data_IF_045700757071
#
_entry.id   IF_045700757071
#
_cell.length_a   1.000
_cell.length_b   1.000
_cell.length_c   1.000
_cell.angle_alpha   90.00
_cell.angle_beta   90.00
_cell.angle_gamma   90.00
#
_symmetry.space_group_name_H-M   'P 1'
#
loop_
_entity.id
_entity.type
_entity.pdbx_description
1 polymer ?
#
# COMPACT_ATOMS: atom_id res chain seq x y z
N UNK A 1 38.42 -16.28 -0.39
CA UNK A 1 38.70 -14.90 0.14
C UNK A 1 37.00 -14.61 -0.64
N UNK A 2 36.35 -14.19 0.29
CA UNK A 2 34.73 -13.71 0.04
C UNK A 2 34.70 -12.67 0.05
N UNK A 3 34.34 -12.33 -1.12
CA UNK A 3 34.36 -11.03 -1.85
C UNK A 3 32.88 -10.14 -1.05
N UNK A 4 33.32 -9.17 -0.20
CA UNK A 4 32.49 -8.31 0.53
C UNK A 4 31.37 -7.82 -0.71
N UNK A 5 30.06 -8.28 -0.61
CA UNK A 5 28.53 -7.90 -1.04
C UNK A 5 28.61 -6.67 -0.70
N UNK A 6 28.84 -5.50 -1.63
CA UNK A 6 28.67 -4.36 -1.71
C UNK A 6 26.87 -3.80 -1.63
N UNK A 7 27.19 -3.39 -0.16
CA UNK A 7 25.60 -2.96 0.50
C UNK A 7 25.33 -1.95 -0.09
N UNK A 8 24.95 -1.89 -1.62
CA UNK A 8 24.38 -0.75 -2.37
C UNK A 8 22.94 -0.95 -1.68
N UNK A 9 22.79 0.48 -1.38
CA UNK A 9 21.48 1.07 -1.02
C UNK A 9 20.50 1.43 -1.97
N UNK A 10 19.72 0.88 -2.42
CA UNK A 10 19.04 0.66 -3.95
C UNK A 10 18.43 2.06 -3.39
N UNK A 11 18.56 2.92 -5.24
CA UNK A 11 17.93 4.33 -5.51
C UNK A 11 16.47 3.84 -4.60
N UNK A 12 15.57 5.31 -4.22
CA UNK A 12 14.58 5.51 -4.00
C UNK A 12 13.45 5.19 -4.72
N UNK A 13 14.09 5.52 -6.07
CA UNK A 13 13.40 5.86 -7.56
C UNK A 13 13.46 4.20 -8.10
N UNK A 14 14.76 3.40 -8.09
CA UNK A 14 14.48 2.03 -8.29
C UNK A 14 13.09 1.09 -7.51
N UNK A 15 13.83 1.43 -6.15
CA UNK A 15 12.50 0.55 -5.23
C UNK A 15 11.24 0.97 -5.64
N UNK A 16 10.69 2.03 -5.98
CA UNK A 16 9.45 2.56 -6.24
C UNK A 16 9.28 1.51 -7.34
N UNK A 17 9.67 1.44 -8.80
CA UNK A 17 9.55 1.06 -10.12
C UNK A 17 9.44 -0.67 -9.97
N UNK A 18 9.91 -1.10 -8.67
CA UNK A 18 9.70 -3.01 -8.53
C UNK A 18 8.26 -3.14 -8.31
N UNK A 19 7.86 -4.33 -8.61
CA UNK A 19 6.52 -4.96 -8.36
C UNK A 19 6.43 -4.95 -7.16
N UNK A 20 7.42 -5.62 -5.96
CA UNK A 20 7.34 -6.07 -4.54
C UNK A 20 7.21 -4.56 -3.97
N UNK A 21 7.82 -3.41 -4.09
CA UNK A 21 7.85 -2.03 -3.48
C UNK A 21 6.30 -2.02 -3.63
N UNK A 22 5.67 -1.74 -4.75
CA UNK A 22 4.18 -1.64 -4.95
C UNK A 22 3.46 -2.42 -4.05
N UNK A 23 3.78 -4.03 -4.29
CA UNK A 23 2.57 -4.82 -2.98
C UNK A 23 2.81 -4.43 -1.44
N UNK A 24 4.20 -4.10 -1.11
CA UNK A 24 4.71 -3.51 -0.12
C UNK A 24 3.60 -2.55 0.76
N UNK A 25 3.48 -1.19 -0.57
CA UNK A 25 2.43 -0.45 -0.07
C UNK A 25 0.78 -0.78 -0.30
N UNK A 26 0.83 -1.47 -0.88
CA UNK A 26 -0.33 -2.48 -1.33
C UNK A 26 -1.15 -2.29 -0.06
N UNK A 27 0.36 -3.55 0.83
CA UNK A 27 -0.18 -4.54 1.77
C UNK A 27 -0.65 -3.42 3.18
N UNK A 28 0.08 -2.49 3.27
CA UNK A 28 0.49 -1.53 4.24
C UNK A 28 -1.33 -0.77 4.42
N UNK A 29 -1.62 -0.49 3.12
CA UNK A 29 -2.73 0.64 2.94
C UNK A 29 -3.89 -0.15 3.06
N UNK A 30 -4.20 -1.48 3.13
CA UNK A 30 -5.18 -2.28 3.06
C UNK A 30 -5.58 -2.86 4.94
N UNK A 31 -4.29 -2.99 4.97
CA UNK A 31 -3.79 -3.17 6.77
C UNK A 31 -4.62 -2.50 7.40
N UNK A 32 -3.83 -1.22 7.03
CA UNK A 32 -4.19 -0.05 7.87
C UNK A 32 -6.05 0.57 7.54
N UNK A 33 -6.14 0.37 6.21
CA UNK A 33 -7.75 0.27 6.27
C UNK A 33 -8.79 -1.08 7.61
N UNK A 34 -8.32 -1.70 7.31
CA UNK A 34 -8.83 -3.23 7.77
C UNK A 34 -8.79 -2.88 9.61
N UNK A 35 -7.53 -2.15 10.41
CA UNK A 35 -7.69 -1.41 11.68
C UNK A 35 -8.98 -0.56 11.84
N UNK A 36 -8.74 0.70 10.60
CA UNK A 36 -10.18 1.91 10.82
C UNK A 36 -11.18 0.39 11.03
N UNK A 37 -11.22 -0.20 9.75
CA UNK A 37 -12.62 -0.93 9.77
C UNK A 37 -12.84 -1.56 10.91
N UNK A 38 -12.42 -2.28 11.21
CA UNK A 38 -12.37 -3.22 13.20
C UNK A 38 -13.20 -1.81 14.31
N UNK A 39 -12.33 -0.75 13.75
CA UNK A 39 -12.40 0.20 15.12
C UNK A 39 -13.72 0.95 14.90
N UNK A 40 -14.21 0.97 13.42
CA UNK A 40 -15.59 1.78 13.14
C UNK A 40 -16.55 0.59 13.45
N UNK A 41 -16.53 -0.83 13.26
CA UNK A 41 -17.24 -1.63 13.80
C UNK A 41 -17.32 -1.71 14.95
N UNK A 42 -16.38 -1.88 16.23
CA UNK A 42 -16.79 -1.68 17.36
C UNK A 42 -17.37 0.01 17.90
N UNK A 43 -17.01 1.12 16.92
CA UNK A 43 -17.86 1.96 17.58
C UNK A 43 -19.34 1.81 17.17
N UNK A 44 -19.38 1.32 15.79
CA UNK A 44 -21.15 0.94 15.31
C UNK A 44 -21.93 0.04 16.16
N UNK A 45 -21.17 -1.31 17.03
CA UNK A 45 -22.03 -2.08 17.76
C UNK A 45 -22.43 -1.45 19.08
N UNK A 46 -21.29 -0.38 19.28
CA UNK A 46 -22.00 0.10 20.81
C UNK A 46 -23.08 1.42 20.54
N UNK A 47 -22.88 2.02 19.45
CA UNK A 47 -24.06 2.79 19.15
C UNK A 47 -25.60 2.39 18.65
N UNK A 48 -25.70 0.97 18.52
CA UNK A 48 -26.59 0.10 18.15
C UNK A 48 -27.41 -0.37 19.18
N UNK A 49 -27.21 -0.38 20.51
CA UNK A 49 -28.21 -0.16 21.21
C UNK A 49 -28.89 0.45 22.02
N UNK A 50 -28.32 1.90 21.53
CA UNK A 50 -28.65 3.10 22.13
C UNK A 50 -29.88 4.24 21.24
N UNK A 51 -31.31 3.95 21.60
CA UNK A 51 -32.15 4.48 20.74
C UNK A 51 -32.07 5.70 20.45
N UNK A 52 -31.73 6.35 21.32
CA UNK A 52 -30.94 8.44 21.05
C UNK A 52 -30.54 8.44 19.55
N UNK A 53 -30.10 7.17 18.88
CA UNK A 53 -29.37 7.40 17.68
C UNK A 53 -29.95 7.46 16.45
N UNK A 54 -31.34 7.15 16.45
CA UNK A 54 -31.91 6.78 15.63
C UNK A 54 -32.25 6.27 14.09
N UNK A 55 -32.08 7.07 13.35
CA UNK A 55 -31.50 6.55 11.58
C UNK A 55 -29.92 6.66 11.83
N UNK A 56 -29.24 7.65 12.38
CA UNK A 56 -27.98 7.49 12.59
C UNK A 56 -27.09 6.18 13.04
N UNK A 57 -28.05 5.33 13.62
CA UNK A 57 -27.18 4.15 13.99
C UNK A 57 -27.15 3.02 12.46
N UNK A 58 -28.08 2.97 11.80
CA UNK A 58 -27.92 2.56 10.74
C UNK A 58 -26.72 3.09 9.63
N UNK A 59 -26.88 4.56 9.52
CA UNK A 59 -25.77 4.72 9.03
C UNK A 59 -24.55 4.66 9.23
N UNK A 60 -24.18 4.48 10.40
CA UNK A 60 -22.93 3.84 10.80
C UNK A 60 -22.33 2.51 10.44
N UNK A 61 -23.43 2.01 10.82
CA UNK A 61 -23.61 0.80 10.26
C UNK A 61 -23.31 0.37 8.83
N UNK A 62 -24.03 1.05 7.81
CA UNK A 62 -23.31 1.09 6.40
C UNK A 62 -22.40 1.63 5.72
N UNK A 63 -21.76 2.33 6.57
CA UNK A 63 -20.16 3.13 6.98
C UNK A 63 -19.18 2.12 6.94
N UNK A 64 -19.60 1.26 8.02
CA UNK A 64 -18.75 0.40 8.43
C UNK A 64 -18.62 -0.86 7.26
N UNK A 65 -19.95 -0.91 7.00
CA UNK A 65 -19.62 -2.68 6.08
C UNK A 65 -19.38 -1.96 4.51
N UNK A 66 -19.24 -0.93 4.41
CA UNK A 66 -18.50 -0.17 3.11
C UNK A 66 -17.31 -0.06 3.04
N UNK A 67 -16.47 0.35 4.61
CA UNK A 67 -15.10 -0.05 4.94
C UNK A 67 -14.71 -2.00 4.65
N UNK A 68 -15.71 -2.39 5.00
CA UNK A 68 -15.26 -3.73 5.36
C UNK A 68 -15.04 -4.29 3.34
N UNK A 69 -15.94 -3.70 2.87
CA UNK A 69 -16.02 -4.48 1.42
C UNK A 69 -15.01 -3.45 0.95
N UNK A 70 -14.94 -2.31 0.84
CA UNK A 70 -13.59 -1.46 0.42
C UNK A 70 -12.16 -1.98 0.50
N UNK A 71 -11.84 -2.75 1.69
CA UNK A 71 -10.57 -3.45 2.43
C UNK A 71 -10.88 -4.50 1.77
N UNK A 72 -11.41 -5.20 1.23
CA UNK A 72 -11.64 -6.71 0.72
C UNK A 72 -10.84 -6.25 -0.40
N UNK A 73 -11.52 -5.53 -1.33
CA UNK A 73 -11.30 -5.26 -2.67
C UNK A 73 -9.87 -4.69 -2.78
N UNK A 74 -9.52 -3.51 -1.78
CA UNK A 74 -7.89 -3.20 -1.74
C UNK A 74 -7.04 -4.54 -1.87
N UNK A 75 -7.52 -5.83 -1.04
CA UNK A 75 -6.73 -6.86 -0.96
C UNK A 75 -6.72 -7.60 -1.76
N UNK A 76 -7.41 -7.04 -2.60
CA UNK A 76 -7.30 -7.97 -4.31
C UNK A 76 -6.58 -6.74 -5.69
N UNK A 77 -6.35 -5.73 -4.74
CA UNK A 77 -5.62 -4.84 -5.70
C UNK A 77 -5.97 -4.00 -6.62
N UNK A 78 -7.21 -4.10 -6.38
CA UNK A 78 -8.39 -3.28 -7.49
C UNK A 78 -8.17 -1.67 -6.88
N UNK A 79 -8.19 -1.51 -8.75
CA UNK A 79 -7.57 0.08 -8.66
C UNK A 79 -8.58 1.03 -8.22
N UNK A 80 -10.30 0.95 -8.77
CA UNK A 80 -11.49 1.05 -8.22
C UNK A 80 -11.28 1.47 -6.44
N UNK A 81 -10.59 0.59 -5.84
CA UNK A 81 -11.15 0.00 -4.66
C UNK A 81 -10.75 1.40 -4.09
N UNK A 82 -9.25 1.74 -4.30
CA UNK A 82 -8.60 2.55 -3.43
C UNK A 82 -8.77 4.15 -3.78
N UNK A 83 -9.76 4.29 -5.47
CA UNK A 83 -10.62 5.73 -5.37
C UNK A 83 -11.42 6.09 -4.81
N UNK A 84 -12.11 4.76 -4.62
CA UNK A 84 -13.14 4.89 -3.64
C UNK A 84 -12.87 5.26 -1.96
N UNK A 85 -11.55 4.74 -1.85
CA UNK A 85 -11.66 4.56 0.13
C UNK A 85 -10.95 6.54 0.13
N UNK A 86 -9.77 6.73 -1.29
CA UNK A 86 -9.60 8.07 -1.16
C UNK A 86 -10.43 8.56 -0.98
N UNK A 87 -11.25 8.52 -1.96
CA UNK A 87 -13.17 9.82 -2.19
C UNK A 87 -13.83 9.90 -0.90
N UNK A 88 -14.13 8.88 -0.20
CA UNK A 88 -14.60 8.63 0.70
C UNK A 88 -14.07 9.62 2.25
N UNK A 89 -12.71 9.18 1.83
CA UNK A 89 -11.91 9.83 3.21
C UNK A 89 -11.93 11.40 3.01
N UNK A 90 -11.94 11.76 1.85
CA UNK A 90 -12.26 13.51 1.82
C UNK A 90 -13.54 13.56 2.10
N UNK A 91 -14.45 12.76 1.28
CA UNK A 91 -15.72 13.57 1.85
C UNK A 91 -15.77 13.16 3.73
N UNK A 92 -15.22 12.25 3.96
CA UNK A 92 -15.26 12.40 5.38
C UNK A 92 -14.44 13.45 6.41
N UNK A 93 -13.71 14.22 5.91
CA UNK A 93 -12.65 15.10 6.35
C UNK A 93 -13.70 16.42 6.21
N UNK A 94 -14.06 16.41 4.66
CA UNK A 94 -14.71 17.90 5.11
C UNK A 94 -15.97 17.70 5.49
N UNK A 95 -16.78 16.62 6.02
CA UNK A 95 -17.52 16.77 6.72
C UNK A 95 -17.49 16.64 8.10
N UNK A 96 -16.43 16.43 8.91
CA UNK A 96 -15.70 16.55 10.13
C UNK A 96 -15.43 18.11 10.14
N UNK A 97 -15.20 18.86 9.08
CA UNK A 97 -14.47 20.22 9.32
C UNK A 97 -15.79 21.04 9.26
N UNK A 98 -16.06 21.01 8.19
CA UNK A 98 -17.17 21.75 7.87
C UNK A 98 -19.14 21.69 8.90
N UNK A 99 -19.06 20.42 9.06
CA UNK A 99 -20.51 19.99 9.69
C UNK A 99 -20.49 20.06 11.22
N UNK A 100 -19.23 19.31 11.50
CA UNK A 100 -19.36 18.98 12.90
C UNK A 100 -18.05 19.95 13.93
N UNK A 101 -17.21 20.33 13.17
CA UNK A 101 -15.95 21.71 13.76
C UNK A 101 -15.60 20.92 14.58
N UNK A 102 -15.42 19.01 14.40
CA UNK A 102 -14.44 18.38 15.22
C UNK A 102 -13.29 18.67 14.38
N UNK A 103 -12.32 19.04 14.73
CA UNK A 103 -10.90 18.61 14.71
C UNK A 103 -10.03 17.93 14.97
N UNK A 104 -10.49 17.02 16.14
CA UNK A 104 -9.76 15.40 16.84
C UNK A 104 -9.86 14.56 16.03
N UNK A 105 -10.82 14.62 14.77
CA UNK A 105 -9.88 13.36 13.46
C UNK A 105 -9.21 13.88 12.82
N UNK A 106 -8.65 15.00 13.04
CA UNK A 106 -7.93 15.65 11.27
C UNK A 106 -6.70 14.82 11.54
N UNK A 107 -5.35 14.49 12.20
CA UNK A 107 -4.54 13.79 12.03
C UNK A 107 -4.65 12.39 11.27
N UNK A 108 -5.82 11.71 11.83
CA UNK A 108 -5.91 10.39 11.53
C UNK A 108 -6.55 10.56 9.95
N UNK A 109 -7.47 11.14 10.05
CA UNK A 109 -7.99 11.86 8.39
C UNK A 109 -6.86 11.87 7.11
N UNK A 110 -5.89 12.67 7.72
CA UNK A 110 -4.79 13.24 6.91
C UNK A 110 -3.83 12.24 6.88
N UNK A 111 -3.47 11.17 7.58
CA UNK A 111 -2.68 10.05 7.54
C UNK A 111 -3.28 8.83 6.57
N UNK A 112 -4.73 8.68 6.91
CA UNK A 112 -5.86 7.97 5.85
C UNK A 112 -5.81 8.37 4.16
N UNK A 113 -5.64 9.76 4.08
CA UNK A 113 -5.78 10.46 2.84
C UNK A 113 -4.11 10.03 1.98
N UNK A 114 -3.16 10.42 2.57
CA UNK A 114 -1.70 9.97 2.40
C UNK A 114 -1.93 8.42 1.62
N UNK A 115 -1.97 7.92 3.06
CA UNK A 115 -1.87 6.13 2.78
C UNK A 115 -2.75 5.69 1.68
N UNK A 116 -4.31 6.20 1.56
CA UNK A 116 -4.84 5.97 0.02
C UNK A 116 -4.32 6.17 -0.70
N UNK A 117 -4.08 7.80 -1.22
CA UNK A 117 -2.95 8.50 -2.18
C UNK A 117 -2.08 7.42 -2.67
N UNK A 118 -1.29 7.30 -1.81
CA UNK A 118 0.20 6.03 -2.00
C UNK A 118 -0.58 5.18 -2.72
N UNK A 119 -1.39 4.19 -2.17
CA UNK A 119 -1.61 2.64 -2.49
C UNK A 119 -2.45 2.91 -3.18
N UNK A 120 -3.31 3.82 -3.63
CA UNK A 120 -3.52 4.43 -5.27
C UNK A 120 -3.10 4.49 -6.37
N UNK A 121 -1.86 5.01 -6.43
CA UNK A 121 -0.85 5.27 -7.40
C UNK A 121 0.14 3.47 -7.25
N UNK A 122 0.23 2.87 -6.28
CA UNK A 122 1.24 1.35 -6.14
C UNK A 122 0.13 1.08 -7.01
N UNK A 123 -1.26 1.02 -7.16
CA UNK A 123 -2.03 -0.09 -7.40
C UNK A 123 -2.63 0.13 -9.07
N UNK A 124 -2.11 1.30 -9.09
CA UNK A 124 -2.21 2.01 -10.58
C UNK A 124 -0.40 1.25 -11.65
N UNK A 125 0.33 1.95 -10.83
CA UNK A 125 1.54 1.47 -11.25
C UNK A 125 1.59 -0.48 -11.58
N UNK A 126 1.18 -1.49 -10.48
CA UNK A 126 1.33 -2.93 -10.17
C UNK A 126 0.19 -3.17 -11.39
N UNK A 127 -1.00 -2.68 -12.24
CA UNK A 127 -1.22 -3.38 -13.06
C UNK A 127 -0.58 -2.82 -14.63
N UNK A 128 0.10 -1.88 -14.51
CA UNK A 128 1.41 -1.32 -15.80
C UNK A 128 2.30 -2.25 -15.41
N UNK A 129 3.07 -2.98 -14.71
CA UNK A 129 4.26 -3.87 -14.84
C UNK A 129 3.47 -4.86 -15.20
N UNK A 130 4.61 -5.06 -16.66
CA UNK A 130 4.53 -6.42 -16.80
C UNK A 130 4.55 -7.68 -16.22
N UNK A 131 4.16 -9.11 -15.92
CA UNK A 131 4.87 -9.79 -15.12
C UNK A 131 5.99 -10.50 -15.59
N UNK A 132 6.34 -10.30 -17.02
CA UNK A 132 7.59 -10.89 -17.40
C UNK A 132 8.67 -9.97 -17.11
N UNK A 133 8.81 -8.98 -16.73
CA UNK A 133 10.04 -7.57 -16.37
C UNK A 133 10.22 -8.39 -15.25
N UNK A 134 9.93 -8.69 -14.19
CA UNK A 134 10.24 -8.93 -12.63
C UNK A 134 11.45 -9.96 -12.53
N UNK A 135 11.69 -10.67 -13.62
CA UNK A 135 12.49 -11.89 -13.48
C UNK A 135 13.81 -11.07 -14.60
N UNK A 136 13.98 -10.13 -13.87
CA UNK A 136 15.84 -10.01 -14.70
C UNK A 136 16.48 -11.20 -14.18
N UNK A 137 16.93 -12.31 -14.42
CA UNK A 137 18.13 -13.52 -14.24
C UNK A 137 19.36 -12.54 -14.03
N UNK A 138 19.99 -12.71 -12.65
CA UNK A 138 21.44 -12.11 -12.45
C UNK A 138 22.37 -12.73 -13.57
N UNK A 139 22.30 -11.11 -14.74
CA UNK A 139 23.61 -11.47 -15.12
C UNK A 139 25.17 -11.78 -14.73
N UNK A 140 24.99 -13.17 -14.41
CA UNK A 140 26.32 -13.82 -14.55
C UNK A 140 27.37 -13.13 -15.53
N UNK A 141 27.32 -12.26 -15.80
CA UNK A 141 28.83 -11.98 -16.83
C UNK A 141 30.21 -12.54 -15.49
N UNK A 142 30.57 -14.09 -15.01
CA UNK A 142 31.57 -14.20 -15.01
C UNK A 142 32.37 -14.29 -16.32
N UNK A 143 33.38 -13.31 -16.17
CA UNK A 143 34.58 -13.95 -17.17
C UNK A 143 35.24 -14.83 -16.15
N UNK A 144 34.88 -16.14 -16.90
CA UNK A 144 35.79 -16.99 -16.15
C UNK A 144 37.19 -17.03 -16.90
N UNK A 145 38.30 -17.07 -16.00
CA UNK A 145 39.74 -17.17 -15.89
C UNK A 145 40.01 -18.21 -17.23
N UNK A 146 40.55 -17.36 -18.28
CA UNK A 146 41.18 -18.18 -19.82
C UNK A 146 42.34 -18.73 -19.50
N UNK A 147 42.76 -19.96 -19.61
CA UNK A 147 43.56 -20.68 -19.57
C UNK A 147 44.37 -20.69 -20.13
N UNK A 148 45.14 -20.46 -19.55
CA UNK A 148 46.95 -20.87 -20.53
C UNK A 148 47.36 -19.92 -21.39
N UNK A 149 48.85 -19.65 -21.27
CA UNK A 149 49.94 -19.67 -21.85
C UNK A 149 51.00 -19.08 -21.00
N UNK A 150 51.44 -20.47 -20.78
CA UNK A 150 52.96 -20.17 -20.12
C UNK A 150 53.43 -20.54 -21.74
N UNK A 151 53.92 -19.69 -21.86
CA UNK A 151 55.49 -19.57 -22.65
C UNK A 151 57.09 -19.44 -21.51
N UNK A 152 57.90 -20.08 -21.31
CA UNK A 152 58.93 -20.13 -21.63
C UNK A 152 59.04 -21.24 -21.24
N UNK A 153 60.66 -22.02 -22.25
CA UNK A 153 61.34 -21.63 -22.03
C UNK A 153 62.19 -21.61 -23.73
N UNK A 154 63.72 -20.52 -23.70
CA UNK A 154 65.47 -20.47 -23.71
C UNK A 154 65.04 -20.85 -25.66
N UNK A 155 65.90 -20.49 -26.09
CA UNK A 155 67.58 -19.89 -25.53
C UNK A 155 68.14 -18.93 -25.78
#
# INVERSE_FOLDING_TARGET
MTDPKSFRTPNPNELLGTRAACGKVITFAWIVTAITAFFALIASLRVLPDDRYGVIRYWFLIQTLFLIVVTFFMRRKSRVAFVLALVYELVTLILMIFVLGNLRGLPGSIFGVVTYFAGMLAAFRWHELDPEETVAPPSDTSPGPSPGSTSEPVP
#
